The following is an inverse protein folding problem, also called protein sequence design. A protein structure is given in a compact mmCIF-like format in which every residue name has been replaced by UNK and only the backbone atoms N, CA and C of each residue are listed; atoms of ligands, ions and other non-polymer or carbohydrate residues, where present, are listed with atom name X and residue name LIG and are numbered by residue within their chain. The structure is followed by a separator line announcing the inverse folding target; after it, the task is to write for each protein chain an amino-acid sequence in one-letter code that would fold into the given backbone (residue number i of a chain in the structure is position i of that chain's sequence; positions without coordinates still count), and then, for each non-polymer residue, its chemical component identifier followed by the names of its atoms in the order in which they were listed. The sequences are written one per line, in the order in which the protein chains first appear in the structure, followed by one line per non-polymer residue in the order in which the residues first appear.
data_IF_241648591302
#
_entry.id   IF_241648591302
#
_cell.length_a   1.000
_cell.length_b   1.000
_cell.length_c   1.000
_cell.angle_alpha   90.00
_cell.angle_beta   90.00
_cell.angle_gamma   90.00
#
_symmetry.space_group_name_H-M   'P 1'
#
loop_
_entity.id
_entity.type
_entity.pdbx_description
1 polymer ?
#
# COMPACT_ATOMS: atom_id res chain seq x y z
N UNK A 1 -6.79 3.40 0.37
CA UNK A 1 -6.75 3.74 1.20
C UNK A 1 -5.77 4.53 1.81
N UNK A 2 -5.28 5.35 2.87
CA UNK A 2 -3.98 5.22 3.75
C UNK A 2 -3.89 4.25 4.55
N UNK A 3 -2.46 4.25 4.13
CA UNK A 3 -1.43 2.62 4.53
C UNK A 3 -0.44 3.53 5.33
N UNK A 4 -0.33 2.91 6.28
CA UNK A 4 1.35 2.59 7.21
C UNK A 4 2.35 1.76 7.13
N UNK A 5 3.54 1.30 6.95
CA UNK A 5 3.92 -0.20 6.57
C UNK A 5 5.64 0.21 7.03
N UNK A 6 6.48 -0.83 7.67
CA UNK A 6 7.70 -1.17 7.88
C UNK A 6 8.02 -1.94 6.70
N UNK A 7 8.70 -1.39 5.88
CA UNK A 7 9.38 -2.13 4.74
C UNK A 7 10.28 -3.14 4.68
N UNK A 8 11.12 -3.35 5.95
CA UNK A 8 12.22 -4.00 5.78
C UNK A 8 11.85 -5.84 5.77
N UNK A 9 10.83 -5.75 5.68
CA UNK A 9 10.34 -7.70 5.14
C UNK A 9 9.83 -7.75 3.84
N UNK A 10 10.10 -6.62 2.63
CA UNK A 10 9.80 -6.74 1.63
C UNK A 10 10.32 -5.88 0.47
N UNK A 11 10.00 -5.87 -0.37
CA UNK A 11 10.64 -5.90 -1.80
C UNK A 11 9.89 -4.76 -2.77
N UNK A 12 9.57 -3.79 -1.51
CA UNK A 12 9.04 -2.48 -1.94
C UNK A 12 7.17 -2.71 -2.20
N UNK A 13 7.09 -1.67 -2.41
CA UNK A 13 5.64 -1.35 -2.42
C UNK A 13 4.78 -2.18 -3.77
N UNK A 14 5.19 -2.62 -5.00
CA UNK A 14 4.34 -3.43 -6.22
C UNK A 14 5.05 -4.32 -5.71
N UNK A 15 4.17 -5.50 -6.82
CA UNK A 15 4.55 -6.16 -7.02
C UNK A 15 5.42 -6.87 -8.27
N UNK A 16 6.57 -7.35 -8.18
CA UNK A 16 7.52 -8.06 -9.37
C UNK A 16 7.40 -8.47 -9.79
N UNK A 17 8.41 -9.17 -11.06
CA UNK A 17 8.08 -10.52 -11.54
C UNK A 17 9.00 -11.50 -10.69
N UNK A 18 9.44 -11.41 -9.84
CA UNK A 18 9.86 -12.49 -8.74
C UNK A 18 9.32 -13.07 -7.91
N UNK A 19 8.66 -12.77 -7.59
CA UNK A 19 7.98 -13.61 -6.84
C UNK A 19 8.13 -13.00 -5.44
N UNK A 20 8.82 -12.19 -5.32
CA UNK A 20 8.72 -11.90 -4.02
C UNK A 20 7.95 -11.09 -3.06
N UNK A 21 8.51 -10.72 -1.48
CA UNK A 21 6.85 -10.33 -0.85
C UNK A 21 7.04 -8.82 -1.11
N UNK A 22 6.21 -8.36 -1.20
CA UNK A 22 5.83 -7.08 -1.55
C UNK A 22 4.02 -6.46 -0.45
N UNK A 23 4.30 -5.03 -0.30
CA UNK A 23 3.46 -4.59 0.30
C UNK A 23 1.93 -4.65 -0.20
N UNK A 24 2.07 -4.39 -1.86
CA UNK A 24 0.84 -4.72 -2.54
C UNK A 24 0.23 -6.44 -2.66
N UNK A 25 1.25 -7.12 -3.02
CA UNK A 25 0.96 -8.56 -2.95
C UNK A 25 0.08 -9.01 -1.56
N UNK A 26 0.71 -8.65 -0.36
CA UNK A 26 -0.05 -8.43 0.82
C UNK A 26 -0.86 -7.78 0.79
N UNK A 27 -1.27 -7.17 0.36
CA UNK A 27 -2.99 -6.27 0.17
C UNK A 27 -3.31 -7.20 -0.78
N UNK A 28 -2.93 -7.54 -1.85
CA UNK A 28 -4.14 -8.46 -2.86
C UNK A 28 -4.53 -9.88 -1.70
N UNK A 29 -3.77 -10.15 -1.40
CA UNK A 29 -4.00 -11.76 -0.50
C UNK A 29 -5.05 -11.32 0.64
N UNK A 30 -4.76 -10.18 1.25
CA UNK A 30 -5.73 -9.60 2.67
C UNK A 30 -6.72 -10.08 1.91
N UNK A 31 -7.13 -8.79 0.50
CA UNK A 31 -8.67 -8.78 0.16
C UNK A 31 -8.71 -9.64 -0.52
N UNK A 32 -7.99 -10.57 -1.09
CA UNK A 32 -8.41 -11.99 -1.68
C UNK A 32 -9.36 -12.99 -0.70
N UNK A 33 -8.40 -13.15 0.30
CA UNK A 33 -9.18 -13.67 1.31
C UNK A 33 -10.40 -13.11 1.96
N UNK A 34 -10.48 -12.32 1.73
CA UNK A 34 -11.60 -11.66 2.18
C UNK A 34 -12.81 -11.36 1.82
N UNK A 35 -12.85 -12.45 0.23
CA UNK A 35 -13.80 -12.51 -1.01
C UNK A 35 -14.16 -11.31 -1.64
N UNK A 36 -13.37 -10.01 -1.67
CA UNK A 36 -13.16 -9.15 -1.84
C UNK A 36 -12.82 -9.04 -3.46
N UNK A 37 -11.55 -9.83 -3.77
CA UNK A 37 -11.12 -10.06 -5.09
C UNK A 37 -11.18 -11.04 -5.37
N UNK A 38 -12.37 -11.24 -7.20
CA UNK A 38 -12.18 -12.14 -7.39
C UNK A 38 -11.21 -13.21 -8.36
N UNK A 39 -11.25 -14.77 -8.20
CA UNK A 39 -9.99 -15.43 -8.79
C UNK A 39 -9.73 -14.95 -9.81
N UNK A 40 -10.28 -14.61 -11.10
CA UNK A 40 -9.91 -14.29 -12.27
C UNK A 40 -9.47 -13.06 -12.19
N UNK A 41 -9.41 -12.13 -11.12
CA UNK A 41 -8.31 -10.86 -10.91
C UNK A 41 -7.35 -10.73 -9.72
N UNK A 42 -6.83 -11.82 -8.96
CA UNK A 42 -6.01 -11.50 -8.01
C UNK A 42 -4.56 -11.65 -8.51
N UNK A 43 -3.98 -12.59 -9.74
CA UNK A 43 -3.21 -11.95 -9.79
C UNK A 43 -3.07 -11.03 -11.25
N UNK A 44 -3.85 -10.19 -11.46
CA UNK A 44 -4.00 -9.41 -12.52
C UNK A 44 -4.25 -7.83 -11.83
N UNK A 45 -2.68 -7.21 -11.46
CA UNK A 45 -2.73 -5.94 -11.27
C UNK A 45 -3.47 -4.48 -12.07
N UNK A 46 -3.78 -4.94 -13.68
CA UNK A 46 -4.67 -3.86 -14.45
C UNK A 46 -5.65 -3.82 -14.25
N UNK A 47 -6.56 -5.07 -14.20
CA UNK A 47 -7.67 -5.65 -14.08
C UNK A 47 -7.96 -5.12 -12.36
N UNK A 48 -7.44 -4.81 -11.48
CA UNK A 48 -7.70 -4.83 -9.87
C UNK A 48 -7.40 -2.92 -10.22
N UNK A 49 -6.80 -1.97 -11.38
CA UNK A 49 -6.46 -1.20 -11.50
C UNK A 49 -5.68 -0.23 -10.75
N UNK A 50 -4.62 -1.27 -9.81
CA UNK A 50 -3.55 -0.45 -8.35
C UNK A 50 -2.92 0.58 -9.49
N UNK A 51 -3.02 1.51 -8.25
CA UNK A 51 -2.57 3.15 -8.51
C UNK A 51 -1.88 3.36 -7.06
N UNK A 52 -0.67 4.10 -6.92
CA UNK A 52 -0.10 4.83 -5.63
C UNK A 52 0.00 5.83 -5.84
N UNK A 53 0.40 6.40 -4.21
CA UNK A 53 1.16 8.04 -4.27
C UNK A 53 2.44 7.68 -4.61
N UNK A 54 2.92 7.26 -4.24
CA UNK A 54 4.37 6.50 -4.18
C UNK A 54 4.67 5.10 -4.85
N UNK A 55 6.11 4.56 -5.47
CA UNK A 55 6.40 3.34 -5.85
C UNK A 55 7.60 3.66 -4.79
N UNK A 56 7.34 2.53 -3.44
CA UNK A 56 9.08 2.58 -2.58
C UNK A 56 10.08 1.17 -3.08
N UNK A 57 11.13 1.51 -2.85
CA UNK A 57 11.84 1.06 -2.86
C UNK A 57 12.06 -0.37 -2.13
N UNK A 58 12.74 -1.49 -2.05
CA UNK A 58 13.02 -2.53 -1.03
C UNK A 58 13.32 -2.12 0.57
N UNK A 59 12.79 -2.54 1.48
CA UNK A 59 13.58 -1.86 2.75
C UNK A 59 12.73 -0.60 3.09
N UNK A 60 12.37 0.17 2.29
CA UNK A 60 11.51 1.38 2.14
C UNK A 60 10.20 1.40 3.32
N UNK A 61 10.36 2.07 4.70
CA UNK A 61 9.42 2.33 5.43
C UNK A 61 8.41 3.31 5.36
N UNK A 62 7.45 3.29 5.58
CA UNK A 62 6.55 4.65 4.84
C UNK A 62 5.41 4.97 6.89
N UNK A 63 5.55 6.22 6.67
CA UNK A 63 4.50 6.59 8.04
C UNK A 63 3.40 6.88 7.22
N UNK A 64 3.32 7.53 5.68
CA UNK A 64 1.68 7.41 4.70
C UNK A 64 2.09 6.88 3.70
N UNK A 65 1.13 6.18 2.99
CA UNK A 65 1.52 6.12 1.62
C UNK A 65 0.01 5.98 1.05
N UNK A 66 -0.83 6.58 0.14
CA UNK A 66 -2.19 6.24 -0.40
C UNK A 66 -1.78 5.39 -1.34
N UNK A 67 -2.85 4.32 -1.42
CA UNK A 67 -2.87 3.58 -2.47
C UNK A 67 -4.57 3.32 -3.60
N UNK A 68 -5.26 2.73 -4.46
CA UNK A 68 -5.98 2.72 -4.81
C UNK A 68 -6.60 1.72 -5.81
N UNK A 69 -7.31 1.02 -5.50
CA UNK A 69 -7.56 -0.47 -6.25
C UNK A 69 -9.14 -1.08 -6.29
N UNK A 70 -9.63 -2.15 -7.33
CA UNK A 70 -10.66 -2.18 -7.22
C UNK A 70 -11.64 -3.06 -6.51
N UNK A 71 -12.37 -3.06 -5.23
CA UNK A 71 -12.83 -4.32 -4.90
C UNK A 71 -14.21 -4.43 -4.83
N UNK A 72 -14.50 -6.00 -4.90
CA UNK A 72 -15.70 -6.41 -4.85
C UNK A 72 -16.46 -5.86 -2.74
N UNK A 73 -17.29 -4.90 -3.41
CA UNK A 73 -17.99 -4.50 -2.08
C UNK A 73 -19.76 -4.26 -2.35
N UNK A 74 -20.46 -4.87 -1.05
CA UNK A 74 -21.42 -4.62 -1.16
C UNK A 74 -22.49 -3.09 -1.36
N UNK A 75 -23.56 -2.96 -1.67
CA UNK A 75 -23.73 -2.05 -2.62
C UNK A 75 -24.04 -0.50 -1.58
N UNK A 76 -23.52 -0.59 -0.56
CA UNK A 76 -23.63 0.31 0.82
C UNK A 76 -23.22 1.97 -0.13
N UNK A 77 -23.90 2.92 -0.10
CA UNK A 77 -23.57 4.32 -0.54
C UNK A 77 -22.43 4.96 0.40
N UNK A 78 -22.12 4.41 1.59
CA UNK A 78 -20.89 4.87 2.43
C UNK A 78 -19.38 5.16 1.26
N UNK A 79 -19.57 6.69 1.43
CA UNK A 79 -17.95 7.00 0.60
C UNK A 79 -16.86 7.27 1.80
N UNK A 80 -16.81 6.82 2.75
CA UNK A 80 -15.89 6.44 3.88
C UNK A 80 -16.16 5.24 4.42
N UNK A 81 -15.80 4.24 4.61
CA UNK A 81 -15.16 3.00 4.63
C UNK A 81 -15.54 3.65 6.57
N UNK A 82 -15.74 2.14 7.42
CA UNK A 82 -16.12 2.24 8.58
C UNK A 82 -15.05 2.08 9.40
N UNK A 83 -14.40 2.18 10.51
CA UNK A 83 -13.56 1.98 11.58
C UNK A 83 -13.78 0.52 11.39
N UNK A 84 -14.29 -0.01 11.99
CA UNK A 84 -15.19 -1.40 12.06
C UNK A 84 -14.61 -2.11 11.10
N UNK A 85 -14.74 -1.98 10.21
CA UNK A 85 -14.53 -2.86 8.77
C UNK A 85 -13.04 -2.44 8.69
N UNK A 86 -12.81 -1.27 8.51
CA UNK A 86 -11.25 -0.87 8.53
C UNK A 86 -10.66 -1.71 9.49
N UNK A 87 -10.59 -2.10 10.26
CA UNK A 87 -10.25 -3.42 11.60
C UNK A 87 -10.08 -4.64 11.23
N UNK A 88 -11.47 -4.84 10.81
CA UNK A 88 -11.63 -5.99 9.98
C UNK A 88 -10.56 -6.29 8.90
N UNK A 89 -10.28 -5.43 8.15
CA UNK A 89 -9.30 -5.83 6.79
C UNK A 89 -8.09 -5.54 7.42
N UNK A 90 -7.80 -5.18 8.67
CA UNK A 90 -6.47 -4.98 9.20
C UNK A 90 -5.92 -6.28 9.80
N UNK A 91 -7.12 -7.04 10.61
CA UNK A 91 -6.73 -8.41 11.59
C UNK A 91 -6.63 -9.44 10.23
N UNK A 92 -6.80 -8.88 8.81
CA UNK A 92 -6.47 -10.29 7.60
C UNK A 92 -4.78 -9.49 6.85
N UNK A 93 -4.31 -8.51 7.48
CA UNK A 93 -3.09 -7.86 7.01
C UNK A 93 -1.64 -8.62 7.74
N UNK A 94 -0.59 -8.84 7.73
CA UNK A 94 0.82 -9.07 8.77
C UNK A 94 0.49 -7.60 9.53
N UNK A 95 1.23 -7.71 10.66
CA UNK A 95 1.43 -6.90 11.65
C UNK A 95 2.50 -5.66 11.26
N UNK A 96 3.31 -5.67 9.95
CA UNK A 96 4.22 -4.67 9.62
C UNK A 96 2.82 -3.69 8.49
N UNK A 97 1.68 -4.16 8.39
CA UNK A 97 0.77 -3.16 7.12
C UNK A 97 -0.03 -3.03 7.87
N UNK A 98 -0.82 -1.51 7.39
CA UNK A 98 -1.93 -1.08 8.40
C UNK A 98 -2.59 0.04 7.34
N UNK A 99 -4.13 0.10 7.40
CA UNK A 99 -4.89 0.36 6.55
C UNK A 99 -5.33 1.70 7.57
N UNK A 100 -4.98 3.12 7.73
CA UNK A 100 -5.83 3.75 8.71
C UNK A 100 -6.90 4.17 8.53
N UNK A 101 -7.08 4.12 7.20
CA UNK A 101 -8.22 5.09 6.37
C UNK A 101 -8.71 4.62 5.03
N UNK A 102 -9.58 4.20 4.75
CA UNK A 102 -10.39 4.01 3.39
C UNK A 102 -11.60 4.61 2.50
N UNK A 103 -11.69 5.25 1.87
CA UNK A 103 -12.52 5.88 1.34
C UNK A 103 -12.96 5.37 -0.58
N UNK A 104 -13.82 4.87 -0.86
CA UNK A 104 -14.42 4.51 -1.87
C UNK A 104 -14.33 5.91 -3.33
N UNK A 105 -14.21 5.97 -4.31
CA UNK A 105 -12.96 6.43 -5.34
C UNK A 105 -13.92 6.12 -6.63
N UNK A 106 -14.03 7.39 -7.37
CA UNK A 106 -14.79 7.51 -8.81
C UNK A 106 -13.78 6.69 -9.49
N UNK A 107 -14.46 5.96 -10.18
CA UNK A 107 -14.06 5.03 -11.03
C UNK A 107 -13.02 5.26 -12.11
N UNK A 108 -12.58 6.44 -12.15
CA UNK A 108 -11.38 6.53 -12.94
C UNK A 108 -10.31 7.31 -11.88
N UNK A 109 -10.65 7.13 -10.92
CA UNK A 109 -9.69 8.00 -10.05
C UNK A 109 -8.46 7.55 -10.17
N UNK A 110 -7.16 7.79 -10.22
CA UNK A 110 -5.77 7.63 -10.07
C UNK A 110 -4.80 8.32 -9.04
N UNK A 111 -4.49 7.67 -8.22
CA UNK A 111 -3.97 8.09 -6.93
C UNK A 111 -2.71 9.00 -7.39
N UNK A 112 -1.55 8.03 -8.36
CA UNK A 112 -0.51 8.74 -8.72
C UNK A 112 -0.60 10.34 -9.44
N UNK A 113 -1.63 10.55 -10.36
CA UNK A 113 -2.05 11.67 -11.09
C UNK A 113 -2.64 12.81 -10.04
N UNK A 114 -2.93 12.37 -8.87
CA UNK A 114 -3.92 13.32 -7.66
C UNK A 114 -2.90 13.14 -6.83
N UNK A 115 -1.58 13.32 -6.79
CA UNK A 115 -0.95 13.33 -5.97
C UNK A 115 0.25 14.70 -6.23
N UNK A 116 0.22 15.44 -5.71
CA UNK A 116 0.70 17.11 -6.16
C UNK A 116 2.25 16.97 -5.12
N UNK A 117 2.42 16.03 -4.06
CA UNK A 117 3.44 16.17 -3.15
C UNK A 117 4.06 15.00 -2.73
N UNK A 118 4.98 15.03 -2.45
CA UNK A 118 5.97 13.99 -1.58
C UNK A 118 6.94 14.12 -0.49
N UNK A 119 6.86 13.71 0.93
CA UNK A 119 7.73 14.00 1.14
C UNK A 119 8.50 13.09 1.69
N UNK A 120 10.04 12.82 2.09
CA UNK A 120 10.50 11.75 2.65
C UNK A 120 11.60 12.28 3.85
N UNK A 121 11.57 11.45 5.21
CA UNK A 121 12.45 11.57 6.13
C UNK A 121 13.31 10.36 5.74
N UNK A 122 14.83 10.96 6.11
CA UNK A 122 15.84 10.01 6.38
C UNK A 122 16.49 9.76 7.46
N UNK A 123 16.75 8.53 8.38
CA UNK A 123 17.31 8.51 9.47
C UNK A 123 18.72 7.98 9.30
N UNK A 124 19.61 8.73 9.79
CA UNK A 124 21.37 7.99 9.34
C UNK A 124 22.00 8.48 10.64
N UNK A 125 22.51 7.47 10.73
CA UNK A 125 23.51 7.53 11.65
C UNK A 125 24.45 8.42 12.18
N UNK A 126 25.12 9.54 12.65
CA UNK A 126 25.93 10.67 12.92
C UNK A 126 27.32 10.14 12.67
N UNK A 127 27.75 9.20 12.95
CA UNK A 127 28.49 8.27 13.04
C UNK A 127 29.34 7.86 11.34
N UNK A 128 28.14 8.09 10.16
CA UNK A 128 28.38 7.66 8.95
C UNK A 128 27.99 8.92 8.20
N UNK A 129 27.94 10.05 9.23
CA UNK A 129 28.23 11.58 8.59
C UNK A 129 29.78 12.02 8.40
N UNK A 130 30.32 11.47 9.66
CA UNK A 130 31.95 11.87 10.33
C UNK A 130 32.67 11.67 9.28
N UNK A 131 32.37 10.61 8.42
CA UNK A 131 33.32 9.69 7.58
C UNK A 131 34.47 11.10 7.17
N UNK A 132 35.81 10.82 7.13
CA UNK A 132 36.52 11.99 6.01
C UNK A 132 35.85 12.07 5.07
N UNK A 133 35.73 12.82 3.79
CA UNK A 133 35.71 13.13 2.70
C UNK A 133 36.58 11.90 2.02
N UNK A 134 36.17 11.38 1.25
CA UNK A 134 36.93 10.50 0.11
C UNK A 134 37.70 11.50 -0.55
N UNK A 135 39.04 12.27 -0.21
CA UNK A 135 39.92 12.80 -0.85
C UNK A 135 40.60 11.97 -2.61
#
# INVERSE_FOLDING_TARGET
GRLVYKGKNYHGLQISVQGLPTIQGEIFNAFYKAGMIADSNKDDSQKLKWSSSSRTDKGVHTSFCVCSFKLLLDSSPQYRISPTEVQRWNSLLPSDIRILQAFKLSKNARINNMCNQREYEYLIPVENLNSKPLS
#
